data_IF_716566475758
#
_entry.id   IF_716566475758
#
_cell.length_a   1.000
_cell.length_b   1.000
_cell.length_c   1.000
_cell.angle_alpha   90.00
_cell.angle_beta   90.00
_cell.angle_gamma   90.00
#
_symmetry.space_group_name_H-M   'P 1'
#
loop_
_entity.id
_entity.type
_entity.pdbx_description
1 polymer ?
#
# COMPACT_ATOMS: atom_id res chain seq x y z
N UNK A 1 -25.36 -36.57 -19.85
CA UNK A 1 -23.71 -35.96 -19.66
C UNK A 1 -24.60 -34.63 -19.54
N UNK A 2 -24.64 -33.95 -18.63
CA UNK A 2 -25.20 -32.06 -18.54
C UNK A 2 -23.76 -31.34 -18.65
N UNK A 3 -23.26 -30.54 -19.08
CA UNK A 3 -22.60 -29.30 -19.53
C UNK A 3 -22.82 -28.52 -18.50
N UNK A 4 -22.58 -28.72 -17.02
CA UNK A 4 -22.53 -27.38 -16.69
C UNK A 4 -21.41 -26.58 -16.64
N UNK A 5 -22.32 -25.03 -17.60
CA UNK A 5 -21.05 -24.09 -17.90
C UNK A 5 -21.36 -23.03 -16.29
N UNK A 6 -19.83 -23.25 -15.79
CA UNK A 6 -20.19 -22.46 -14.31
C UNK A 6 -19.95 -20.98 -14.66
N UNK A 7 -20.69 -20.18 -14.51
CA UNK A 7 -20.84 -18.69 -14.70
C UNK A 7 -19.52 -17.98 -14.10
N UNK A 8 -18.75 -17.45 -15.35
CA UNK A 8 -17.56 -16.28 -14.82
C UNK A 8 -18.20 -16.12 -13.20
N UNK A 9 -17.51 -15.74 -12.13
CA UNK A 9 -17.25 -15.39 -11.22
C UNK A 9 -17.12 -13.77 -11.27
N UNK A 10 -18.64 -13.30 -10.96
CA UNK A 10 -18.23 -11.75 -10.56
C UNK A 10 -17.09 -11.32 -10.23
N UNK A 11 -16.31 -10.05 -10.85
CA UNK A 11 -15.26 -9.24 -10.27
C UNK A 11 -15.64 -8.77 -9.10
N UNK A 12 -15.44 -9.26 -8.23
CA UNK A 12 -15.58 -8.51 -6.60
C UNK A 12 -15.39 -6.95 -7.24
N UNK A 13 -16.49 -6.18 -7.26
CA UNK A 13 -16.82 -4.70 -7.37
C UNK A 13 -15.58 -4.22 -5.89
N UNK A 14 -14.28 -3.78 -5.97
CA UNK A 14 -13.37 -3.35 -4.72
C UNK A 14 -14.81 -2.32 -4.32
N UNK A 15 -15.03 -2.82 -3.05
CA UNK A 15 -15.23 -1.55 -2.36
C UNK A 15 -14.74 -0.37 -2.24
N UNK A 16 -15.58 1.07 -2.20
CA UNK A 16 -14.49 2.37 -2.44
C UNK A 16 -13.91 2.75 -1.62
N UNK A 17 -13.21 2.08 -0.66
CA UNK A 17 -12.52 2.41 0.49
C UNK A 17 -11.44 3.43 0.48
N UNK A 18 -11.97 4.92 0.28
CA UNK A 18 -10.75 5.81 0.13
C UNK A 18 -9.73 5.98 1.32
N UNK A 19 -8.63 5.01 1.20
CA UNK A 19 -7.56 5.63 1.71
C UNK A 19 -6.04 5.84 0.55
N UNK A 20 -6.35 7.17 0.62
CA UNK A 20 -5.10 7.83 -0.24
C UNK A 20 -3.98 6.84 -0.33
N UNK A 21 -3.60 6.00 -1.88
CA UNK A 21 -3.11 5.53 -2.23
C UNK A 21 -1.52 6.78 -2.19
N UNK A 22 -0.65 7.21 -1.71
CA UNK A 22 0.40 7.89 -1.77
C UNK A 22 1.04 6.90 -3.12
N UNK A 23 0.21 8.13 -4.35
CA UNK A 23 0.52 8.28 -5.65
C UNK A 23 2.59 8.60 -6.34
N UNK A 24 3.10 7.58 -6.84
CA UNK A 24 4.47 7.68 -6.93
C UNK A 24 5.07 8.82 -7.63
N UNK A 25 4.22 10.16 -8.27
CA UNK A 25 4.20 10.94 -8.77
C UNK A 25 4.55 12.06 -7.46
N UNK A 26 3.58 11.86 -6.78
CA UNK A 26 3.83 12.54 -5.22
C UNK A 26 4.63 12.47 -4.62
N UNK A 27 5.40 11.80 -4.60
CA UNK A 27 6.98 10.87 -3.97
C UNK A 27 8.27 11.74 -4.53
N UNK A 28 7.96 11.61 -5.96
CA UNK A 28 9.18 11.82 -7.20
C UNK A 28 9.80 13.50 -6.81
N UNK A 29 8.91 13.92 -6.49
CA UNK A 29 8.88 15.55 -6.15
C UNK A 29 9.55 16.05 -4.76
N UNK A 30 9.80 14.86 -3.85
CA UNK A 30 9.99 15.12 -2.66
C UNK A 30 11.43 14.76 -2.51
N UNK A 31 11.91 15.53 -1.45
CA UNK A 31 13.43 15.28 -1.54
C UNK A 31 14.33 14.24 -0.89
N UNK A 32 15.18 13.45 -1.16
CA UNK A 32 15.47 12.30 -0.69
C UNK A 32 15.42 11.71 0.97
N UNK A 33 16.40 12.65 1.51
CA UNK A 33 15.83 12.80 3.33
C UNK A 33 14.12 12.75 3.77
N UNK A 34 13.56 13.40 2.94
CA UNK A 34 12.30 13.69 3.49
C UNK A 34 11.40 12.31 3.15
N UNK A 35 11.87 11.46 2.10
CA UNK A 35 11.51 9.66 1.77
C UNK A 35 11.77 8.97 2.66
N UNK A 36 12.92 9.42 3.19
CA UNK A 36 13.49 8.33 4.39
C UNK A 36 12.78 8.34 5.68
N UNK A 37 12.47 9.68 6.32
CA UNK A 37 11.30 10.20 7.09
C UNK A 37 10.13 9.70 7.12
N UNK A 38 9.92 9.87 6.20
CA UNK A 38 8.28 9.15 5.50
C UNK A 38 8.14 7.83 5.22
N UNK A 39 8.83 6.99 5.45
CA UNK A 39 9.42 5.93 5.18
C UNK A 39 9.70 5.03 6.45
N UNK A 40 10.11 6.02 7.69
CA UNK A 40 9.87 5.32 9.15
C UNK A 40 8.82 5.86 9.45
N UNK A 41 7.97 7.01 9.10
CA UNK A 41 6.60 6.94 9.92
C UNK A 41 5.50 5.98 9.11
N UNK A 42 5.97 5.37 7.81
CA UNK A 42 4.72 4.51 7.01
C UNK A 42 4.85 3.28 8.16
N UNK A 43 6.09 2.61 8.66
CA UNK A 43 6.53 1.55 9.39
C UNK A 43 5.77 1.20 10.39
N UNK A 44 5.90 2.75 11.35
CA UNK A 44 5.82 3.00 12.66
C UNK A 44 4.33 2.44 12.28
N UNK A 45 3.51 3.48 11.27
CA UNK A 45 1.75 3.34 11.39
C UNK A 45 1.48 2.12 10.92
N UNK A 46 2.23 1.28 10.08
CA UNK A 46 2.18 -0.41 9.64
C UNK A 46 2.17 -1.13 11.06
N UNK A 47 3.25 -0.51 11.89
CA UNK A 47 3.19 -1.69 13.10
C UNK A 47 2.26 -1.61 13.82
N UNK A 48 1.47 -0.03 14.26
CA UNK A 48 0.66 0.05 15.15
C UNK A 48 -1.20 -0.51 14.24
N UNK A 49 -1.10 -0.42 12.84
CA UNK A 49 -2.14 -1.01 12.46
C UNK A 49 -2.27 -3.13 12.37
N UNK A 50 -1.21 -3.00 12.54
CA UNK A 50 -0.69 -4.48 12.86
C UNK A 50 -1.34 -4.70 14.06
N UNK A 51 -0.78 -4.59 14.64
CA UNK A 51 -0.92 -4.62 16.58
C UNK A 51 -2.65 -4.50 16.82
N UNK A 52 -2.96 -3.67 16.24
CA UNK A 52 -4.59 -3.31 16.14
C UNK A 52 -5.32 -4.27 15.45
N UNK A 53 -4.96 -5.04 14.58
CA UNK A 53 -5.58 -6.07 13.83
C UNK A 53 -5.49 -7.23 14.77
N UNK A 54 -3.88 -7.40 15.29
CA UNK A 54 -4.08 -8.55 16.40
C UNK A 54 -5.32 -8.40 17.87
N UNK A 55 -4.98 -7.53 18.32
CA UNK A 55 -6.49 -7.20 19.53
C UNK A 55 -7.91 -7.14 18.64
N UNK A 56 -7.63 -7.33 17.12
CA UNK A 56 -9.28 -7.73 16.29
C UNK A 56 -9.97 -6.05 16.59
N UNK A 57 -9.64 -5.11 16.91
CA UNK A 57 -9.63 -3.44 17.66
C UNK A 57 -10.06 -2.87 15.93
N UNK A 58 -9.62 -3.31 15.24
CA UNK A 58 -10.01 -2.90 13.48
C UNK A 58 -10.88 -3.76 12.36
N UNK A 59 -11.97 -3.67 11.79
CA UNK A 59 -12.14 -4.22 10.86
C UNK A 59 -11.90 -3.69 9.21
N UNK A 60 -11.72 -2.91 9.34
CA UNK A 60 -11.08 -2.32 8.07
C UNK A 60 -9.27 -2.81 7.43
N UNK A 61 -9.26 -4.63 7.81
CA UNK A 61 -8.03 -4.88 6.85
C UNK A 61 -7.55 -4.22 5.87
N UNK A 62 -8.05 -3.57 4.69
CA UNK A 62 -7.77 -3.27 3.39
C UNK A 62 -6.82 -1.61 3.28
N UNK A 63 -6.58 -1.08 4.37
CA UNK A 63 -5.91 -0.37 5.19
C UNK A 63 -3.89 -0.83 5.28
N UNK A 64 -4.07 -1.94 5.46
CA UNK A 64 -2.87 -2.41 5.69
C UNK A 64 -2.04 -3.21 3.99
N UNK A 65 -3.18 -3.48 3.52
CA UNK A 65 -2.45 -3.70 1.97
C UNK A 65 -2.23 -1.95 1.28
N UNK A 66 -2.81 -0.90 1.33
CA UNK A 66 -2.50 0.46 1.49
C UNK A 66 -0.80 0.53 1.37
N UNK A 67 -1.17 0.35 2.99
CA UNK A 67 0.50 0.64 3.45
C UNK A 67 1.36 0.60 3.01
N UNK A 68 1.64 -1.38 2.96
CA UNK A 68 2.40 -2.00 2.14
C UNK A 68 2.83 -1.12 0.69
N UNK A 69 1.84 -1.11 -0.22
CA UNK A 69 2.11 -0.40 -1.34
C UNK A 69 2.84 0.76 -1.11
N UNK A 70 2.56 1.41 -0.44
CA UNK A 70 3.02 2.83 -0.18
C UNK A 70 4.46 2.50 0.38
N UNK A 71 4.71 1.61 1.38
CA UNK A 71 6.24 1.53 1.54
C UNK A 71 7.04 0.77 0.57
N UNK A 72 6.60 0.20 -0.46
CA UNK A 72 7.35 -0.40 -1.60
C UNK A 72 7.23 0.21 -2.53
N UNK A 73 6.42 1.64 -2.85
CA UNK A 73 6.66 3.04 -3.70
C UNK A 73 7.99 3.88 -3.45
N UNK A 74 8.04 3.74 -1.57
CA UNK A 74 9.09 4.82 -1.13
C UNK A 74 9.99 4.09 -1.39
N UNK A 75 10.20 2.97 -0.94
CA UNK A 75 11.39 1.93 -1.77
C UNK A 75 11.92 2.35 -2.76
N UNK A 76 11.29 2.21 -3.54
CA UNK A 76 11.49 1.84 -5.16
C UNK A 76 11.81 3.50 -5.81
N UNK A 77 11.03 4.65 -5.30
CA UNK A 77 11.57 6.04 -5.27
C UNK A 77 13.02 6.06 -5.18
N UNK A 78 13.02 6.14 -3.58
CA UNK A 78 14.61 5.99 -3.18
C UNK A 78 15.74 5.07 -3.84
N UNK A 79 15.69 4.31 -4.10
CA UNK A 79 16.26 3.32 -5.30
C UNK A 79 16.69 4.04 -6.72
N UNK A 80 15.63 4.92 -7.32
CA UNK A 80 15.47 5.11 -8.60
C UNK A 80 16.50 6.67 -8.17
N UNK A 81 16.15 7.25 -7.49
CA UNK A 81 16.82 8.59 -7.22
C UNK A 81 18.86 8.37 -6.46
N UNK A 82 18.58 7.30 -5.63
CA UNK A 82 20.00 6.78 -5.70
C UNK A 82 20.59 6.13 -7.08
N UNK A 83 20.00 5.88 -7.70
CA UNK A 83 20.51 4.60 -9.26
C UNK A 83 20.66 6.41 -9.87
N UNK A 84 20.20 6.77 -10.28
CA UNK A 84 20.59 8.09 -11.14
C UNK A 84 21.65 8.79 -11.10
N UNK A 85 22.17 8.92 -9.72
CA UNK A 85 23.38 9.80 -9.13
C UNK A 85 24.68 8.69 -9.78
N UNK A 86 24.66 7.92 -10.19
CA UNK A 86 25.88 7.26 -10.02
C UNK A 86 26.39 7.21 -11.97
#
# INVERSE_FOLDING_TARGET
>A
MPSTSRPPRPRRRSSPNKMKDLKAKELRDKSVPELEELLAKERQDLFNARRDLVFRRITDTSSLKVRRHNIARLMTVITQAKGDKA
#
